data_IF_147150828070
#
_entry.id   IF_147150828070
#
_cell.length_a   1.000
_cell.length_b   1.000
_cell.length_c   1.000
_cell.angle_alpha   90.00
_cell.angle_beta   90.00
_cell.angle_gamma   90.00
#
_symmetry.space_group_name_H-M   'P 1'
#
loop_
_entity.id
_entity.type
_entity.pdbx_description
1 polymer ?
#
# COMPACT_ATOMS: atom_id res chain seq x y z
N UNK A 1 9.92 -4.45 -25.15
CA UNK A 1 8.52 -4.57 -24.92
C UNK A 1 8.15 -3.85 -26.08
N UNK A 2 6.81 -4.53 -26.90
CA UNK A 2 6.29 -3.40 -27.84
C UNK A 2 4.90 -2.58 -27.25
N UNK A 3 5.25 -1.77 -26.90
CA UNK A 3 4.52 -0.63 -25.55
C UNK A 3 3.06 -0.55 -26.32
N UNK A 4 3.41 -0.73 -27.90
CA UNK A 4 1.80 -0.31 -28.85
C UNK A 4 0.86 -1.33 -29.00
N UNK A 5 1.60 -2.69 -29.54
CA UNK A 5 0.68 -4.18 -28.85
C UNK A 5 0.05 -4.33 -27.70
N UNK A 6 0.95 -3.74 -26.78
CA UNK A 6 0.62 -4.95 -25.50
C UNK A 6 -0.53 -4.11 -25.21
N UNK A 7 -0.76 -2.40 -25.55
CA UNK A 7 -1.85 -1.76 -25.06
C UNK A 7 -3.39 -1.87 -25.67
N UNK A 8 -2.89 -2.02 -26.84
CA UNK A 8 -4.06 -2.92 -27.57
C UNK A 8 -4.69 -4.55 -27.12
N UNK A 9 -3.99 -5.20 -27.03
CA UNK A 9 -3.95 -6.60 -25.70
C UNK A 9 -4.69 -6.28 -24.52
N UNK A 10 -4.12 -4.57 -24.01
CA UNK A 10 -5.18 -4.98 -22.57
C UNK A 10 -5.89 -4.51 -22.42
N UNK A 11 -6.61 -3.68 -23.56
CA UNK A 11 -8.53 -3.61 -24.03
C UNK A 11 -9.03 -4.81 -23.60
N UNK A 12 -8.61 -6.02 -24.17
CA UNK A 12 -9.09 -7.15 -24.37
C UNK A 12 -9.25 -8.01 -22.92
N UNK A 13 -8.40 -7.58 -21.98
CA UNK A 13 -8.59 -8.19 -20.86
C UNK A 13 -9.41 -8.68 -20.22
N UNK A 14 -10.34 -7.54 -19.77
CA UNK A 14 -10.89 -7.63 -18.92
C UNK A 14 -12.12 -8.69 -19.41
N UNK A 15 -12.37 -9.34 -18.15
CA UNK A 15 -13.38 -10.21 -17.81
C UNK A 15 -12.95 -12.05 -18.83
N UNK A 16 -11.82 -11.89 -19.24
CA UNK A 16 -10.46 -13.27 -19.25
C UNK A 16 -10.11 -13.98 -18.49
N UNK A 17 -10.13 -15.42 -18.89
CA UNK A 17 -9.13 -16.54 -18.32
C UNK A 17 -7.55 -15.49 -18.14
N UNK A 18 -7.20 -14.77 -18.92
CA UNK A 18 -6.42 -14.42 -18.87
C UNK A 18 -6.00 -13.30 -17.57
N UNK A 19 -6.88 -12.49 -17.66
CA UNK A 19 -6.93 -11.31 -16.54
C UNK A 19 -6.73 -12.18 -14.95
N UNK A 20 -7.92 -13.33 -14.68
CA UNK A 20 -7.38 -14.20 -13.46
C UNK A 20 -6.20 -14.58 -13.44
N UNK A 21 -5.53 -14.65 -14.61
CA UNK A 21 -4.19 -15.81 -14.36
C UNK A 21 -3.27 -14.38 -14.20
N UNK A 22 -3.40 -12.93 -14.31
CA UNK A 22 -2.35 -12.06 -14.53
C UNK A 22 -2.86 -11.81 -13.18
N UNK A 23 -3.78 -11.40 -12.38
CA UNK A 23 -4.49 -11.37 -10.59
C UNK A 23 -3.53 -12.55 -10.00
N UNK A 24 -3.51 -13.47 -10.45
CA UNK A 24 -3.03 -14.97 -9.56
C UNK A 24 -1.41 -14.82 -9.42
N UNK A 25 -0.93 -14.40 -10.94
CA UNK A 25 0.39 -14.16 -11.32
C UNK A 25 1.07 -13.05 -10.13
N UNK A 26 -0.07 -11.89 -10.14
CA UNK A 26 0.48 -10.89 -9.17
C UNK A 26 0.44 -11.35 -7.37
N UNK A 27 -0.52 -12.12 -7.49
CA UNK A 27 -0.42 -12.46 -6.01
C UNK A 27 0.52 -13.69 -5.91
N UNK A 28 0.70 -14.32 -6.53
CA UNK A 28 2.44 -15.17 -6.66
C UNK A 28 3.54 -14.19 -6.14
N UNK A 29 3.94 -13.05 -6.50
CA UNK A 29 5.14 -12.65 -6.39
C UNK A 29 4.90 -11.70 -5.27
N UNK A 30 4.01 -11.23 -5.09
CA UNK A 30 3.44 -10.47 -3.75
C UNK A 30 3.75 -11.42 -2.75
N UNK A 31 3.61 -12.57 -3.09
CA UNK A 31 3.88 -13.35 -1.81
C UNK A 31 4.86 -13.69 -1.61
N UNK A 32 5.85 -14.19 -2.42
CA UNK A 32 7.36 -14.17 -3.20
C UNK A 32 8.43 -13.37 -2.25
N UNK A 33 7.85 -12.13 -2.74
CA UNK A 33 8.82 -10.78 -2.09
C UNK A 33 8.47 -10.78 -0.65
N UNK A 34 7.18 -11.31 -0.36
CA UNK A 34 7.19 -11.23 1.48
C UNK A 34 8.17 -12.22 1.59
N UNK A 35 7.66 -13.51 1.68
CA UNK A 35 8.75 -14.78 2.15
C UNK A 35 10.14 -14.45 1.67
N UNK A 36 10.76 -13.94 0.60
CA UNK A 36 11.91 -13.75 0.94
C UNK A 36 12.37 -12.62 1.38
N UNK A 37 12.48 -11.68 1.75
CA UNK A 37 12.21 -10.64 2.81
C UNK A 37 12.56 -11.23 3.89
N UNK A 38 11.42 -11.94 4.54
CA UNK A 38 11.52 -12.76 5.83
C UNK A 38 12.62 -13.71 6.06
N UNK A 39 12.96 -14.51 4.77
CA UNK A 39 14.45 -15.10 5.11
C UNK A 39 15.30 -14.85 4.91
N UNK A 40 15.66 -13.88 4.10
CA UNK A 40 17.13 -12.88 4.15
C UNK A 40 16.60 -11.91 5.40
N UNK A 41 15.78 -11.95 6.00
CA UNK A 41 15.75 -11.69 8.13
C UNK A 41 16.34 -12.36 8.74
N UNK A 42 15.69 -14.01 8.34
CA UNK A 42 16.02 -14.72 9.30
C UNK A 42 17.79 -15.41 9.14
N UNK A 43 18.35 -15.47 7.69
CA UNK A 43 19.73 -15.77 7.34
C UNK A 43 20.46 -15.03 8.25
N UNK A 44 19.93 -13.87 8.32
CA UNK A 44 20.76 -12.38 9.33
C UNK A 44 21.45 -12.90 10.40
N UNK A 45 20.35 -13.48 11.39
CA UNK A 45 20.06 -13.99 12.61
C UNK A 45 21.36 -15.39 12.78
N UNK A 46 21.27 -16.09 11.48
CA UNK A 46 21.84 -17.38 11.61
C UNK A 46 23.84 -16.82 11.39
N UNK A 47 24.40 -16.91 12.84
CA UNK A 47 25.97 -16.52 12.53
C UNK A 47 26.54 -17.51 11.75
N UNK A 48 26.07 -18.80 11.46
CA UNK A 48 27.02 -19.87 10.60
C UNK A 48 26.79 -19.67 9.16
N UNK A 49 25.95 -19.04 8.96
CA UNK A 49 25.57 -18.51 7.26
C UNK A 49 25.94 -17.20 6.76
N UNK A 50 26.23 -17.17 5.64
CA UNK A 50 27.02 -16.43 5.19
C UNK A 50 25.88 -15.13 4.75
N UNK A 51 26.73 -13.90 5.12
CA UNK A 51 25.77 -13.00 4.97
C UNK A 51 25.34 -12.57 2.98
N UNK A 52 26.05 -13.37 2.24
CA UNK A 52 25.62 -13.24 0.85
C UNK A 52 24.72 -14.04 0.64
N UNK A 53 23.80 -15.26 1.29
CA UNK A 53 22.33 -15.93 1.20
C UNK A 53 21.42 -15.06 1.40
N UNK A 54 21.60 -14.43 2.59
CA UNK A 54 20.31 -13.14 2.80
C UNK A 54 20.58 -11.83 2.14
N UNK A 55 21.44 -11.82 1.42
CA UNK A 55 21.58 -10.48 0.10
C UNK A 55 20.92 -11.59 -1.30
N UNK A 56 21.24 -12.63 -1.26
CA UNK A 56 20.67 -13.09 -2.59
C UNK A 56 19.25 -12.90 -2.45
N UNK A 57 18.44 -13.37 -1.13
CA UNK A 57 17.15 -13.49 -1.09
C UNK A 57 16.82 -12.17 -0.97
N UNK A 58 17.49 -10.97 -0.13
CA UNK A 58 16.87 -9.40 -1.11
C UNK A 58 16.88 -9.43 -2.05
N UNK A 59 17.84 -9.68 -2.97
CA UNK A 59 17.98 -9.21 -4.25
C UNK A 59 16.99 -9.89 -5.65
N UNK A 60 16.52 -11.29 -5.07
CA UNK A 60 14.95 -12.21 -5.34
C UNK A 60 14.50 -11.49 -4.95
N UNK A 61 13.85 -10.91 -3.94
CA UNK A 61 12.94 -10.11 -3.13
C UNK A 61 12.08 -9.12 -4.02
N UNK A 62 13.14 -8.50 -4.45
CA UNK A 62 13.07 -7.05 -5.31
C UNK A 62 13.28 -7.47 -6.90
N UNK A 63 13.41 -8.52 -7.18
CA UNK A 63 12.87 -9.22 -8.76
C UNK A 63 11.66 -10.02 -8.81
N UNK A 64 10.98 -10.22 -7.25
CA UNK A 64 9.53 -10.37 -7.73
C UNK A 64 8.48 -9.10 -7.64
N UNK A 65 9.23 -8.56 -6.84
CA UNK A 65 8.53 -6.79 -6.64
C UNK A 65 8.04 -6.53 -8.01
N UNK A 66 9.47 -6.50 -8.48
CA UNK A 66 9.21 -5.84 -10.31
C UNK A 66 8.21 -7.07 -11.02
N UNK A 67 8.66 -7.89 -10.82
CA UNK A 67 7.36 -9.12 -11.66
C UNK A 67 5.55 -8.86 -11.21
N UNK A 68 5.51 -8.56 -10.38
CA UNK A 68 4.29 -8.12 -9.51
C UNK A 68 3.65 -6.59 -9.98
N UNK A 69 4.90 -6.05 -9.86
CA UNK A 69 4.66 -4.50 -10.69
C UNK A 69 3.91 -4.75 -12.29
N UNK A 70 4.78 -5.21 -12.79
CA UNK A 70 4.43 -5.80 -14.46
C UNK A 70 2.93 -6.30 -14.33
N UNK A 71 2.51 -7.35 -13.91
CA UNK A 71 1.34 -7.97 -13.65
C UNK A 71 0.31 -6.77 -13.31
N UNK A 72 0.29 -6.01 -12.07
CA UNK A 72 -0.77 -5.30 -11.51
C UNK A 72 -0.81 -4.19 -12.65
N UNK A 73 0.28 -3.94 -13.25
CA UNK A 73 0.32 -2.61 -14.60
C UNK A 73 -0.77 -3.28 -15.48
N UNK A 74 -0.25 -4.77 -16.07
CA UNK A 74 -0.93 -4.93 -17.38
C UNK A 74 -2.55 -5.11 -17.14
N UNK A 75 -3.23 -5.89 -15.99
CA UNK A 75 -4.67 -5.62 -15.17
C UNK A 75 -5.03 -3.72 -15.43
N UNK A 76 -4.53 -2.77 -15.38
CA UNK A 76 -4.34 -1.78 -15.41
C UNK A 76 -4.52 -0.84 -14.19
N UNK A 77 -4.46 -1.56 -13.35
CA UNK A 77 -4.22 -1.19 -11.83
C UNK A 77 -3.54 -0.02 -11.59
N UNK A 78 -2.36 0.17 -11.78
CA UNK A 78 -1.62 1.12 -12.03
C UNK A 78 -1.72 2.26 -12.80
N UNK A 79 -2.82 2.20 -13.97
CA UNK A 79 -3.37 3.12 -14.47
C UNK A 79 -4.12 4.17 -13.63
N UNK A 80 -4.61 3.94 -12.52
CA UNK A 80 -5.98 4.65 -12.24
C UNK A 80 -5.44 6.22 -10.98
N UNK A 81 -6.09 6.76 -11.05
CA UNK A 81 -5.89 8.17 -10.38
C UNK A 81 -5.52 7.79 -8.82
N UNK A 82 -4.57 8.81 -8.07
CA UNK A 82 -4.81 8.92 -6.55
C UNK A 82 -6.05 8.53 -5.93
N UNK A 83 -7.17 9.24 -6.28
CA UNK A 83 -8.50 8.78 -5.61
C UNK A 83 -8.99 7.62 -5.83
N UNK A 84 -8.43 6.84 -6.75
CA UNK A 84 -8.89 5.49 -7.55
C UNK A 84 -8.59 4.33 -6.44
N UNK A 85 -6.90 4.70 -6.24
CA UNK A 85 -6.23 4.02 -5.38
C UNK A 85 -6.93 4.42 -4.34
N UNK A 86 -7.01 5.20 -3.59
CA UNK A 86 -7.70 5.15 -2.08
C UNK A 86 -8.53 4.78 -2.25
N UNK A 87 -9.44 4.76 -2.84
CA UNK A 87 -10.55 4.18 -2.68
C UNK A 87 -10.72 1.93 -3.05
N UNK A 88 -9.67 1.41 -3.89
CA UNK A 88 -9.59 0.56 -4.10
C UNK A 88 -8.71 0.16 -2.44
N UNK A 89 -7.92 0.81 -1.90
CA UNK A 89 -7.35 0.44 -0.97
C UNK A 89 -8.15 0.26 0.41
N UNK A 90 -9.35 1.24 0.26
CA UNK A 90 -10.66 1.34 1.42
C UNK A 90 -11.15 0.33 1.43
N UNK A 91 -11.61 -0.42 0.07
CA UNK A 91 -12.76 -1.44 -0.16
C UNK A 91 -11.90 -2.62 -0.03
N UNK A 92 -10.31 -2.98 0.09
CA UNK A 92 -9.84 -3.92 -0.14
C UNK A 92 -9.75 -4.15 1.74
N UNK A 93 -9.21 -3.56 2.27
CA UNK A 93 -9.63 -3.38 3.83
C UNK A 93 -10.63 -3.52 4.52
N UNK A 94 -11.66 -3.07 3.82
CA UNK A 94 -13.38 -3.13 4.32
C UNK A 94 -13.54 -4.60 4.49
N UNK A 95 -13.12 -5.49 3.29
CA UNK A 95 -13.54 -6.69 2.71
C UNK A 95 -12.85 -7.56 3.85
N UNK A 96 -11.51 -7.37 4.41
CA UNK A 96 -10.60 -7.96 5.20
C UNK A 96 -11.85 -8.24 6.67
N UNK A 97 -11.72 -6.23 7.54
CA UNK A 97 -11.91 -6.76 8.67
C UNK A 97 -13.91 -6.95 8.52
N UNK A 98 -14.74 -7.02 7.58
CA UNK A 98 -15.66 -6.88 7.66
C UNK A 98 -16.38 -8.45 7.10
N UNK A 99 -15.13 -9.19 6.76
CA UNK A 99 -15.64 -10.69 5.75
C UNK A 99 -14.88 -11.74 5.52
N UNK A 100 -13.65 -11.22 5.52
CA UNK A 100 -12.07 -12.47 5.49
C UNK A 100 -11.71 -12.90 7.06
N UNK A 101 -11.16 -12.24 7.64
CA UNK A 101 -10.93 -12.67 8.65
C UNK A 101 -11.93 -12.73 9.89
N UNK A 102 -13.20 -11.86 10.14
CA UNK A 102 -13.83 -12.34 10.90
C UNK A 102 -14.26 -14.61 10.19
N UNK A 103 -14.30 -14.33 8.97
CA UNK A 103 -14.38 -15.96 8.80
C UNK A 103 -13.59 -16.60 8.69
N UNK A 104 -12.18 -16.61 8.72
CA UNK A 104 -11.05 -17.32 8.95
C UNK A 104 -10.89 -17.42 11.22
N UNK A 105 -11.47 -16.26 11.65
CA UNK A 105 -11.39 -16.36 12.97
C UNK A 105 -12.28 -17.53 13.65
N UNK A 106 -13.35 -17.39 12.82
CA UNK A 106 -14.55 -18.53 13.19
C UNK A 106 -14.46 -19.57 12.74
N UNK A 107 -13.37 -19.98 11.54
CA UNK A 107 -12.93 -21.72 11.26
C UNK A 107 -12.27 -21.71 12.29
N UNK A 108 -10.95 -21.26 12.45
CA UNK A 108 -10.19 -21.77 13.61
C UNK A 108 -10.57 -21.51 14.84
N UNK A 109 -11.23 -21.10 15.47
CA UNK A 109 -12.62 -21.54 16.52
C UNK A 109 -12.74 -22.41 16.85
N UNK A 110 -13.72 -23.17 15.52
CA UNK A 110 -14.00 -24.42 15.60
C UNK A 110 -13.12 -25.33 15.36
N UNK A 111 -12.01 -25.07 14.52
CA UNK A 111 -10.67 -25.98 14.65
C UNK A 111 -10.25 -26.45 16.02
N UNK A 112 -10.05 -25.73 16.57
CA UNK A 112 -9.31 -25.95 18.03
C UNK A 112 -8.60 -24.52 18.44
N UNK A 113 -8.43 -23.55 17.68
CA UNK A 113 -7.13 -22.73 17.40
C UNK A 113 -7.44 -21.48 17.96
N UNK A 114 -7.91 -20.99 19.07
CA UNK A 114 -8.60 -20.19 19.79
C UNK A 114 -7.30 -18.67 19.73
N UNK A 115 -6.52 -19.15 19.77
CA UNK A 115 -5.38 -17.97 19.93
C UNK A 115 -5.26 -17.21 18.80
N UNK A 116 -5.08 -18.33 17.47
CA UNK A 116 -4.96 -18.28 15.96
C UNK A 116 -6.55 -17.36 15.51
N UNK A 117 -7.52 -17.38 16.21
CA UNK A 117 -8.76 -16.67 16.08
C UNK A 117 -8.76 -15.84 16.57
N UNK A 118 -7.82 -15.28 17.90
CA UNK A 118 -7.92 -14.15 18.51
C UNK A 118 -7.07 -13.41 17.96
N UNK A 119 -5.90 -13.40 17.36
CA UNK A 119 -4.76 -12.72 16.45
C UNK A 119 -5.79 -11.93 15.03
N UNK A 120 -6.05 -13.31 14.74
CA UNK A 120 -6.91 -12.58 13.16
C UNK A 120 -8.14 -11.63 13.90
N UNK A 121 -8.72 -11.37 14.79
CA UNK A 121 -9.68 -10.45 15.05
C UNK A 121 -9.19 -9.03 15.30
N UNK A 122 -7.88 -9.48 16.00
CA UNK A 122 -6.91 -8.10 16.41
C UNK A 122 -6.15 -7.60 15.40
N UNK A 123 -6.27 -8.39 14.16
CA UNK A 123 -5.80 -7.83 13.02
C UNK A 123 -7.17 -7.16 12.26
N UNK A 124 -7.97 -7.60 12.27
CA UNK A 124 -9.49 -7.19 11.55
C UNK A 124 -9.48 -5.57 12.53
N UNK A 125 -9.22 -5.59 13.45
CA UNK A 125 -9.47 -4.20 14.09
C UNK A 125 -8.31 -3.22 13.57
N UNK A 126 -7.31 -3.79 13.22
CA UNK A 126 -6.39 -2.71 12.43
C UNK A 126 -6.78 -2.61 11.24
N UNK A 127 -7.17 -3.47 10.16
CA UNK A 127 -7.53 -3.18 8.88
C UNK A 127 -8.86 -2.08 8.98
N UNK A 128 -9.80 -1.88 9.64
CA UNK A 128 -11.07 -1.01 9.93
C UNK A 128 -10.46 0.28 10.10
N UNK A 129 -8.88 0.20 11.07
CA UNK A 129 -8.44 1.62 10.74
C UNK A 129 -8.07 2.40 9.78
N UNK A 130 -7.25 1.09 8.82
CA UNK A 130 -6.47 1.51 7.34
C UNK A 130 -7.77 1.78 6.87
N UNK A 131 -8.76 1.10 6.58
CA UNK A 131 -10.06 1.84 5.70
C UNK A 131 -10.51 3.37 6.32
N UNK A 132 -10.80 3.29 7.57
CA UNK A 132 -10.79 4.77 8.10
C UNK A 132 -10.12 5.76 7.46
N UNK A 133 -8.69 5.60 7.41
CA UNK A 133 -7.48 6.38 6.99
C UNK A 133 -7.28 6.83 5.70
N UNK A 134 -7.93 5.47 4.90
CA UNK A 134 -8.41 5.90 3.39
C UNK A 134 -9.21 6.18 2.91
N UNK A 135 -10.44 6.03 3.69
CA UNK A 135 -11.46 7.16 3.61
C UNK A 135 -11.50 8.54 4.21
N UNK A 136 -10.64 8.71 5.16
CA UNK A 136 -10.39 9.93 4.96
C UNK A 136 -9.58 10.89 4.32
N UNK A 137 -8.61 10.24 4.08
CA UNK A 137 -7.69 10.66 2.61
C UNK A 137 -8.39 10.98 1.42
N UNK A 138 -9.31 9.66 0.99
CA UNK A 138 -10.44 10.00 -0.15
C UNK A 138 -10.79 11.40 -0.01
N UNK A 139 -11.57 11.44 0.49
CA UNK A 139 -12.57 12.55 0.92
C UNK A 139 -12.20 14.21 0.88
N UNK A 140 -10.45 14.12 1.46
CA UNK A 140 -10.19 15.42 1.95
C UNK A 140 -9.56 15.29 0.38
N UNK A 141 -9.27 14.49 -1.06
CA UNK A 141 -8.69 15.19 -2.49
C UNK A 141 -10.31 15.27 -3.01
N UNK A 142 -11.19 14.40 -2.90
CA UNK A 142 -12.34 14.79 -3.58
C UNK A 142 -13.28 16.09 -3.53
N UNK A 143 -12.95 16.57 -1.75
CA UNK A 143 -13.47 18.16 -1.53
C UNK A 143 -11.95 19.47 -1.39
N UNK A 144 -11.05 18.91 -2.47
CA UNK A 144 -10.34 19.70 -2.18
C UNK A 144 -9.78 19.71 -0.56
N UNK A 145 -9.52 19.43 -0.41
CA UNK A 145 -9.06 19.37 1.38
C UNK A 145 -7.53 19.07 1.51
N UNK A 146 -7.23 18.73 0.57
CA UNK A 146 -5.71 17.70 0.90
C UNK A 146 -4.51 18.83 1.58
N UNK A 147 -4.58 20.58 0.56
CA UNK A 147 -3.64 21.11 0.98
C UNK A 147 -4.40 22.78 1.79
N UNK A 148 -6.09 22.32 1.80
CA UNK A 148 -6.71 23.72 2.35
C UNK A 148 -7.44 22.95 3.41
N UNK A 149 -7.97 23.96 4.48
CA UNK A 149 -8.37 23.39 5.58
C UNK A 149 -9.54 24.55 5.77
N UNK A 150 -10.63 24.37 6.62
CA UNK A 150 -11.33 24.80 7.59
C UNK A 150 -10.96 26.02 8.41
N UNK A 151 -9.78 25.59 9.37
CA UNK A 151 -9.21 25.99 9.98
C UNK A 151 -7.73 26.20 9.41
N UNK A 152 -6.76 27.56 10.46
CA UNK A 152 -5.04 27.55 10.42
C UNK A 152 -5.22 26.00 10.85
N UNK A 153 -3.93 25.81 10.11
CA UNK A 153 -3.00 24.53 10.54
C UNK A 153 -1.56 24.80 10.71
N UNK A 154 -0.67 24.26 11.31
CA UNK A 154 0.58 24.50 10.99
C UNK A 154 1.48 23.44 9.94
N UNK A 155 1.47 24.02 8.73
CA UNK A 155 2.12 22.98 7.80
C UNK A 155 3.58 23.08 7.94
N UNK A 156 3.91 22.17 7.57
CA UNK A 156 5.70 21.77 7.37
C UNK A 156 6.11 21.14 5.93
N UNK A 157 7.07 22.01 5.44
CA UNK A 157 7.75 21.15 4.42
C UNK A 157 8.50 20.32 4.50
N UNK A 158 7.80 19.11 4.29
CA UNK A 158 9.08 17.54 4.24
C UNK A 158 10.58 17.85 3.41
N UNK A 159 10.80 18.24 2.69
CA UNK A 159 12.01 18.74 2.93
C UNK A 159 13.11 19.83 3.53
N UNK A 160 12.77 20.78 3.95
CA UNK A 160 13.39 21.99 4.79
C UNK A 160 13.20 22.09 5.92
N UNK A 161 11.97 21.22 6.78
CA UNK A 161 11.41 21.96 7.69
C UNK A 161 10.65 23.29 7.96
N UNK A 162 10.61 23.59 7.01
CA UNK A 162 10.11 25.20 7.25
C UNK A 162 8.61 24.97 7.29
N UNK A 163 8.30 25.79 8.45
CA UNK A 163 7.02 25.43 9.16
C UNK A 163 6.03 27.04 8.77
N UNK A 164 4.77 26.64 8.60
CA UNK A 164 3.65 28.47 8.60
C UNK A 164 2.78 27.73 9.27
N UNK A 165 2.05 28.66 9.98
CA UNK A 165 0.43 28.55 10.68
C UNK A 165 -0.33 29.61 9.05
N UNK A 166 -1.59 28.34 8.30
CA UNK A 166 -2.59 29.19 7.49
C UNK A 166 -3.41 27.99 7.46
N UNK A 167 -4.25 28.81 6.72
CA UNK A 167 -5.27 27.86 6.08
C UNK A 167 -5.26 27.05 5.03
N UNK A 168 -4.34 27.69 4.52
CA UNK A 168 -3.96 26.99 2.91
C UNK A 168 -2.49 26.55 2.93
N UNK A 169 -1.92 25.43 2.69
CA UNK A 169 -0.57 25.01 2.43
C UNK A 169 0.20 26.21 1.07
N UNK A 170 1.31 26.45 1.35
CA UNK A 170 2.00 27.59 0.56
C UNK A 170 2.39 27.06 -0.94
N UNK A 171 1.91 27.14 -1.98
CA UNK A 171 2.01 26.78 -3.49
C UNK A 171 3.62 26.30 -3.90
N UNK A 172 4.53 26.95 -3.14
CA UNK A 172 6.07 26.86 -3.36
C UNK A 172 6.41 27.05 -1.96
N UNK A 173 7.68 25.91 -1.43
CA UNK A 173 8.75 26.52 -0.17
C UNK A 173 9.22 27.99 -0.06
N UNK A 174 8.79 28.91 0.79
CA UNK A 174 9.79 30.20 0.33
C UNK A 174 11.22 30.40 1.10
N UNK A 175 11.69 28.82 1.51
CA UNK A 175 13.35 28.15 1.89
C UNK A 175 13.66 27.56 0.76
N UNK A 176 13.22 26.68 -0.20
CA UNK A 176 13.80 25.56 -0.22
C UNK A 176 12.95 25.80 -1.97
N UNK A 177 12.24 26.15 -2.22
CA UNK A 177 11.46 26.06 -3.06
C UNK A 177 10.55 24.75 -4.31
N UNK A 178 10.47 24.05 -3.16
CA UNK A 178 9.84 22.28 -3.19
C UNK A 178 8.55 22.99 -3.43
N UNK A 179 7.77 22.19 -4.18
CA UNK A 179 6.33 22.49 -4.70
C UNK A 179 5.51 22.06 -3.48
N UNK A 180 4.26 22.42 -3.01
CA UNK A 180 2.99 22.03 -2.49
C UNK A 180 3.01 20.99 -2.06
N UNK A 181 3.11 19.80 -2.90
CA UNK A 181 3.54 18.32 -2.46
C UNK A 181 4.15 17.70 -1.77
N UNK A 182 5.50 18.86 -1.28
CA UNK A 182 6.22 18.73 0.04
C UNK A 182 5.76 18.82 1.46
N UNK A 183 4.64 19.46 1.25
CA UNK A 183 3.54 20.08 2.67
C UNK A 183 2.62 19.00 3.07
N UNK A 184 2.68 19.11 4.64
CA UNK A 184 1.77 18.25 5.39
C UNK A 184 2.02 18.90 7.00
N UNK A 185 0.40 18.88 7.18
CA UNK A 185 0.02 19.15 8.41
C UNK A 185 1.02 18.80 9.53
N UNK A 186 1.71 19.50 10.25
CA UNK A 186 2.84 19.13 10.91
C UNK A 186 1.89 18.21 12.31
N UNK A 187 2.45 16.81 12.73
CA UNK A 187 2.27 16.20 13.84
C UNK A 187 3.17 16.34 14.79
N UNK A 188 2.68 16.43 16.01
CA UNK A 188 3.35 16.78 17.24
C UNK A 188 2.86 15.94 18.30
N UNK A 189 3.40 14.21 18.08
CA UNK A 189 2.91 13.66 18.61
C UNK A 189 3.98 12.52 19.50
N UNK A 190 5.01 13.52 20.27
CA UNK A 190 6.13 13.07 20.85
C UNK A 190 6.02 13.42 22.23
#
# INVERSE_FOLDING_TARGET
MNEVKIQEEMKRLKGTETEKNLYHAFAGESMAHVKYTLFAQEARKDPEMSQQLADIFDETAKNERAHAKIWFWLVGDLKKTTAEHLQMAADGENDEWTSMYPKFAETAKKEGFPQIAFLMNKIAEIEKQHETRYKMLLANVENEKLFKKDEKKLWICANCGFTCESVEAPVECPVCSHPRSFFAIKAENY
#
